data_IF_405175243489
#
_entry.id   IF_405175243489
#
_cell.length_a   1.000
_cell.length_b   1.000
_cell.length_c   1.000
_cell.angle_alpha   90.00
_cell.angle_beta   90.00
_cell.angle_gamma   90.00
#
_symmetry.space_group_name_H-M   'P 1'
#
loop_
_entity.id
_entity.type
_entity.pdbx_description
1 polymer ?
#
# COMPACT_ATOMS: atom_id res chain seq x y z
N UNK A 1 -31.29 23.43 41.29
CA UNK A 1 -29.93 23.37 40.52
C UNK A 1 -30.71 23.54 39.44
N UNK A 2 -30.45 24.36 38.26
CA UNK A 2 -30.67 24.44 37.01
C UNK A 2 -30.51 23.42 36.15
N UNK A 3 -31.15 22.94 35.92
CA UNK A 3 -31.02 21.24 35.26
C UNK A 3 -31.42 21.80 33.60
N UNK A 4 -30.17 21.94 32.79
CA UNK A 4 -29.62 22.40 31.08
C UNK A 4 -30.03 21.22 30.71
N UNK A 5 -31.29 21.58 30.12
CA UNK A 5 -31.15 19.84 28.86
C UNK A 5 -30.37 20.45 27.68
N UNK A 6 -30.03 19.51 27.53
CA UNK A 6 -29.24 18.74 26.99
C UNK A 6 -29.58 19.51 24.84
N UNK A 7 -29.13 20.38 24.19
CA UNK A 7 -29.65 20.31 23.03
C UNK A 7 -29.43 19.10 22.00
N UNK A 8 -30.48 18.48 21.59
CA UNK A 8 -30.23 17.44 20.44
C UNK A 8 -29.37 18.06 19.57
N UNK A 9 -28.16 17.46 18.96
CA UNK A 9 -27.58 17.75 18.04
C UNK A 9 -28.16 16.78 16.79
N UNK A 10 -28.10 17.73 15.93
CA UNK A 10 -28.53 17.28 14.75
C UNK A 10 -27.53 15.94 14.01
N UNK A 11 -28.15 14.52 13.14
CA UNK A 11 -27.56 13.51 13.21
C UNK A 11 -26.05 14.33 12.05
N UNK A 12 -25.02 13.58 12.33
CA UNK A 12 -24.10 14.03 11.29
C UNK A 12 -24.36 13.14 9.86
N UNK A 13 -24.61 13.97 9.26
CA UNK A 13 -24.13 13.34 7.84
C UNK A 13 -23.00 12.82 7.49
N UNK A 14 -22.90 11.39 6.76
CA UNK A 14 -22.02 10.63 6.78
C UNK A 14 -21.62 10.30 5.25
N UNK A 15 -20.31 10.75 5.35
CA UNK A 15 -19.76 10.83 4.03
C UNK A 15 -19.66 9.52 3.05
N UNK A 16 -20.34 8.96 1.65
CA UNK A 16 -20.46 8.01 0.85
C UNK A 16 -19.83 8.13 0.42
N UNK A 17 -18.50 6.88 0.20
CA UNK A 17 -17.44 6.34 -1.19
C UNK A 17 -17.81 5.71 -1.96
N UNK A 18 -17.21 5.99 -2.87
CA UNK A 18 -17.71 5.04 -4.55
C UNK A 18 -16.71 3.76 -4.49
N UNK A 19 -16.74 3.24 -5.24
CA UNK A 19 -15.79 2.13 -5.57
C UNK A 19 -14.56 2.64 -6.20
N UNK A 20 -15.15 3.80 -7.16
CA UNK A 20 -13.74 4.41 -7.98
C UNK A 20 -13.16 5.16 -7.16
N UNK A 21 -13.37 5.73 -6.18
CA UNK A 21 -12.63 6.38 -4.88
C UNK A 21 -11.67 5.23 -4.07
N UNK A 22 -12.08 4.06 -3.59
CA UNK A 22 -11.35 2.93 -3.52
C UNK A 22 -10.26 2.67 -4.40
N UNK A 23 -10.91 2.49 -5.62
CA UNK A 23 -9.54 2.28 -6.77
C UNK A 23 -8.49 3.22 -6.51
N UNK A 24 -8.76 4.51 -6.80
CA UNK A 24 -8.06 5.95 -7.16
C UNK A 24 -7.13 5.47 -5.12
N UNK A 25 -7.61 5.42 -4.30
CA UNK A 25 -6.92 5.63 -3.59
C UNK A 25 -5.38 4.20 -3.16
N UNK A 26 -6.04 3.43 -3.31
CA UNK A 26 -5.47 2.26 -3.93
C UNK A 26 -4.54 2.18 -4.77
N UNK A 27 -4.33 2.99 -6.04
CA UNK A 27 -3.67 2.82 -7.10
C UNK A 27 -2.61 4.11 -6.74
N UNK A 28 -2.63 4.71 -6.00
CA UNK A 28 -2.07 5.58 -5.24
C UNK A 28 -1.36 5.14 -4.18
N UNK A 29 -1.47 4.35 -3.32
CA UNK A 29 -0.31 3.61 -2.34
C UNK A 29 0.46 2.59 -2.79
N UNK A 30 -0.19 1.82 -4.23
CA UNK A 30 0.66 1.08 -4.49
C UNK A 30 1.76 1.42 -5.33
N UNK A 31 1.68 2.75 -5.67
CA UNK A 31 2.93 3.71 -6.77
C UNK A 31 3.53 4.39 -5.53
N UNK A 32 3.51 4.18 -3.92
CA UNK A 32 4.40 4.46 -3.23
C UNK A 32 3.80 6.11 -2.25
N UNK A 33 2.74 6.12 -2.75
CA UNK A 33 2.14 7.33 -1.53
C UNK A 33 1.85 6.80 0.18
N UNK A 34 2.20 7.49 0.96
CA UNK A 34 1.19 7.26 2.26
C UNK A 34 0.04 7.04 2.15
N UNK A 35 -1.07 6.22 3.58
CA UNK A 35 -2.47 6.35 3.43
C UNK A 35 -2.88 7.69 3.77
N UNK A 36 -2.19 8.44 4.88
CA UNK A 36 -2.69 10.05 4.93
C UNK A 36 -2.30 11.14 3.32
N UNK A 37 -1.03 10.49 2.94
CA UNK A 37 -1.05 11.46 1.17
C UNK A 37 -2.12 11.24 0.35
N UNK A 38 -2.53 10.05 0.17
CA UNK A 38 -3.84 9.51 -0.76
C UNK A 38 -5.27 9.88 -0.18
N UNK A 39 -5.56 9.82 0.93
CA UNK A 39 -6.29 10.64 1.49
C UNK A 39 -6.60 11.89 1.15
N UNK A 40 -5.45 12.80 1.47
CA UNK A 40 -5.71 14.19 0.99
C UNK A 40 -5.65 14.27 -0.14
N UNK A 41 -5.49 13.34 -1.48
CA UNK A 41 -5.41 13.54 -2.72
C UNK A 41 -6.62 13.36 -3.01
N UNK A 42 -7.40 12.28 -2.98
CA UNK A 42 -8.87 11.81 -3.25
C UNK A 42 -9.76 12.32 -2.29
N UNK A 43 -10.02 13.25 -1.24
CA UNK A 43 -11.04 13.69 -0.25
C UNK A 43 -11.49 12.25 0.78
N UNK A 44 -10.59 11.20 1.01
CA UNK A 44 -10.65 10.59 1.60
C UNK A 44 -10.36 10.32 3.04
N UNK A 45 -11.29 9.98 3.93
CA UNK A 45 -11.23 10.22 5.39
C UNK A 45 -10.18 8.29 5.86
N UNK A 46 -9.09 9.29 6.79
CA UNK A 46 -7.88 8.14 6.56
C UNK A 46 -8.52 6.75 7.37
N UNK A 47 -9.47 6.69 7.99
CA UNK A 47 -9.54 5.77 8.95
C UNK A 47 -10.73 4.76 7.48
N UNK A 48 -11.16 5.27 6.41
CA UNK A 48 -12.25 4.39 5.66
C UNK A 48 -10.77 4.03 5.25
N UNK A 49 -9.66 4.60 4.14
CA UNK A 49 -8.46 4.27 4.15
C UNK A 49 -8.74 3.07 4.62
N UNK A 50 -8.26 2.95 5.96
CA UNK A 50 -6.97 1.89 7.20
C UNK A 50 -8.49 0.87 6.49
N UNK A 51 -9.78 0.82 6.65
CA UNK A 51 -10.58 -0.21 6.73
C UNK A 51 -10.57 -1.03 5.05
N UNK A 52 -10.16 -0.19 3.81
CA UNK A 52 -10.28 -0.86 2.87
C UNK A 52 -8.35 -1.79 3.03
N UNK A 53 -7.53 -0.63 3.70
CA UNK A 53 -6.24 -1.30 3.54
C UNK A 53 -6.02 -2.73 4.28
N UNK A 54 -6.73 -2.86 5.31
CA UNK A 54 -6.81 -3.98 6.24
C UNK A 54 -7.69 -5.33 5.29
N UNK A 55 -8.79 -4.56 4.68
CA UNK A 55 -9.98 -5.79 4.17
C UNK A 55 -9.16 -6.59 3.11
N UNK A 56 -8.52 -5.81 2.23
CA UNK A 56 -7.65 -6.46 0.82
C UNK A 56 -6.55 -6.22 1.11
N UNK A 57 -5.42 -6.83 2.76
CA UNK A 57 -4.70 -6.38 2.71
C UNK A 57 -3.45 -5.94 1.50
N UNK A 58 -3.62 -4.45 1.84
CA UNK A 58 -2.73 -3.66 0.92
C UNK A 58 -1.03 -3.49 1.30
N UNK A 59 -1.17 -4.36 2.58
CA UNK A 59 0.46 -3.91 2.34
C UNK A 59 1.19 -4.84 2.22
N UNK A 60 1.04 -6.21 1.64
CA UNK A 60 1.07 -7.43 0.92
C UNK A 60 1.28 -7.18 -0.68
N UNK A 61 0.62 -6.15 -1.17
CA UNK A 61 0.52 -5.69 -2.66
C UNK A 61 1.97 -4.74 -3.21
N UNK A 62 1.91 -3.80 -2.31
CA UNK A 62 2.54 -2.67 -2.29
C UNK A 62 4.13 -2.81 -2.61
N UNK A 63 5.07 -3.53 -1.51
CA UNK A 63 6.76 -3.30 -1.52
C UNK A 63 6.96 -4.94 -2.03
N UNK A 64 5.78 -5.63 -2.74
CA UNK A 64 6.66 -6.81 -3.06
C UNK A 64 6.92 -7.22 -4.51
N UNK A 65 5.81 -6.66 -5.54
CA UNK A 65 5.64 -7.32 -6.65
C UNK A 65 7.13 -6.42 -7.65
N UNK A 66 6.76 -5.40 -7.95
CA UNK A 66 7.97 -4.40 -8.95
C UNK A 66 9.08 -4.40 -8.25
N UNK A 67 9.73 -4.02 -7.44
CA UNK A 67 11.05 -4.27 -6.87
C UNK A 67 11.53 -5.56 -6.73
N UNK A 68 10.92 -6.55 -6.78
CA UNK A 68 11.68 -8.33 -7.04
C UNK A 68 11.38 -8.54 -8.32
N UNK A 69 10.64 -8.38 -9.31
CA UNK A 69 10.65 -8.29 -10.70
C UNK A 69 11.99 -7.72 -11.22
N UNK A 70 11.92 -6.43 -10.74
CA UNK A 70 13.38 -5.39 -11.11
C UNK A 70 14.71 -6.44 -10.62
N UNK A 71 14.63 -7.02 -9.74
CA UNK A 71 15.68 -7.56 -9.13
C UNK A 71 15.77 -9.11 -9.47
N UNK A 72 14.70 -9.60 -10.13
CA UNK A 72 14.89 -10.63 -11.12
C UNK A 72 15.35 -10.41 -12.68
N UNK A 73 15.35 -9.50 -12.55
CA UNK A 73 15.69 -8.64 -14.31
C UNK A 73 16.93 -9.15 -14.29
N UNK A 74 17.31 -7.53 -13.42
CA UNK A 74 18.67 -7.71 -12.76
C UNK A 74 19.36 -8.80 -12.69
N UNK A 75 19.02 -9.74 -11.96
CA UNK A 75 19.79 -11.01 -11.86
C UNK A 75 20.10 -11.89 -13.20
N UNK A 76 18.75 -11.48 -14.04
CA UNK A 76 18.89 -12.25 -15.48
C UNK A 76 19.66 -11.38 -16.35
N UNK A 77 20.25 -10.35 -16.11
CA UNK A 77 21.26 -9.72 -16.70
C UNK A 77 22.51 -9.87 -16.41
N UNK A 78 22.67 -10.82 -15.63
CA UNK A 78 23.86 -11.60 -15.20
C UNK A 78 24.72 -10.53 -13.96
N UNK A 79 23.71 -9.66 -13.18
CA UNK A 79 24.58 -8.94 -11.87
C UNK A 79 24.11 -9.60 -10.61
N UNK A 80 25.31 -9.87 -9.80
CA UNK A 80 25.90 -10.47 -8.69
C UNK A 80 24.52 -10.03 -7.50
N UNK A 81 24.29 -10.79 -6.59
CA UNK A 81 23.22 -10.13 -5.68
C UNK A 81 24.02 -8.93 -4.83
N UNK A 82 25.23 -9.16 -4.71
CA UNK A 82 25.70 -7.59 -4.44
C UNK A 82 25.57 -6.13 -4.98
N UNK A 83 25.56 -6.53 -6.17
CA UNK A 83 25.38 -5.34 -7.17
C UNK A 83 24.04 -4.98 -7.28
N UNK A 84 23.13 -5.56 -7.34
CA UNK A 84 21.81 -5.82 -6.92
C UNK A 84 21.32 -4.86 -6.10
N UNK A 85 21.87 -5.92 -5.16
CA UNK A 85 21.69 -4.78 -3.61
C UNK A 85 22.33 -3.29 -3.59
N UNK A 86 22.95 -2.89 -4.28
CA UNK A 86 23.55 -1.37 -4.55
C UNK A 86 22.80 -1.00 -5.16
N UNK A 87 22.29 -1.34 -6.70
CA UNK A 87 21.40 -0.78 -7.16
C UNK A 87 19.94 -0.31 -6.89
N UNK A 88 19.68 -1.31 -6.16
CA UNK A 88 18.19 -1.20 -5.43
C UNK A 88 18.20 -1.02 -4.04
N UNK A 89 19.76 -0.20 -3.45
CA UNK A 89 19.44 0.32 -2.11
C UNK A 89 18.76 -0.84 -1.16
N UNK A 90 19.30 -2.00 -1.21
CA UNK A 90 18.82 -2.79 -0.26
C UNK A 90 20.06 -4.22 -0.11
N UNK A 91 19.85 -4.93 0.83
CA UNK A 91 21.00 -6.02 1.84
C UNK A 91 20.95 -6.99 0.58
N UNK A 92 21.94 -7.52 0.84
CA UNK A 92 22.13 -8.83 -0.09
C UNK A 92 20.78 -10.29 0.31
N UNK A 93 21.13 -10.34 1.33
CA UNK A 93 19.72 -11.60 2.12
C UNK A 93 18.71 -11.32 1.69
N UNK A 94 18.03 -9.61 1.57
CA UNK A 94 16.66 -9.07 1.33
C UNK A 94 17.02 -9.92 -0.45
N UNK A 95 17.65 -9.25 -1.29
CA UNK A 95 17.86 -9.70 -2.80
C UNK A 95 17.64 -11.17 -2.82
N UNK A 96 18.22 -11.66 -2.12
CA UNK A 96 18.01 -13.81 -2.37
C UNK A 96 16.86 -13.74 -2.12
N UNK A 97 15.97 -13.17 -0.99
CA UNK A 97 14.60 -13.50 -0.89
C UNK A 97 13.75 -12.96 -1.47
N UNK A 98 13.64 -11.81 -2.55
CA UNK A 98 13.26 -11.38 -3.46
C UNK A 98 13.15 -12.44 -4.61
N UNK A 99 14.05 -12.69 -5.04
CA UNK A 99 14.52 -13.86 -6.43
C UNK A 99 13.64 -14.89 -6.16
N UNK A 100 13.74 -15.50 -4.69
CA UNK A 100 13.02 -16.93 -4.06
C UNK A 100 11.63 -16.42 -4.34
N UNK A 101 11.10 -15.52 -3.83
CA UNK A 101 9.63 -15.19 -4.16
C UNK A 101 9.28 -15.40 -5.93
N UNK A 102 10.02 -14.59 -6.44
CA UNK A 102 9.68 -14.35 -8.00
C UNK A 102 9.65 -16.11 -8.25
N UNK A 103 10.58 -16.70 -8.18
CA UNK A 103 10.96 -18.07 -8.48
C UNK A 103 9.43 -19.03 -8.32
N UNK A 104 9.09 -18.75 -7.11
CA UNK A 104 7.87 -19.60 -6.54
C UNK A 104 6.67 -19.34 -7.06
N UNK A 105 6.39 -17.95 -7.68
CA UNK A 105 5.49 -17.14 -8.06
C UNK A 105 5.23 -17.82 -9.47
N UNK A 106 6.63 -17.68 -10.19
CA UNK A 106 6.62 -18.53 -11.88
C UNK A 106 5.98 -19.69 -11.57
N UNK A 107 5.90 -20.88 -10.79
CA UNK A 107 5.61 -22.20 -10.61
C UNK A 107 4.59 -22.53 -10.38
N UNK A 108 3.81 -21.51 -9.69
CA UNK A 108 2.05 -21.36 -9.68
C UNK A 108 1.18 -21.12 -10.28
#
# INVERSE_FOLDING_TARGET
MKNQKKKLSEPKQRNTYTLDDKAKVKKYYLIGLSLAETGKLTDTLIRTIEKWYIAENWKSQRETTQIKIKANDLYNSGMSYREIGIALGKSQSTISRYLKVVRNESNN
#
